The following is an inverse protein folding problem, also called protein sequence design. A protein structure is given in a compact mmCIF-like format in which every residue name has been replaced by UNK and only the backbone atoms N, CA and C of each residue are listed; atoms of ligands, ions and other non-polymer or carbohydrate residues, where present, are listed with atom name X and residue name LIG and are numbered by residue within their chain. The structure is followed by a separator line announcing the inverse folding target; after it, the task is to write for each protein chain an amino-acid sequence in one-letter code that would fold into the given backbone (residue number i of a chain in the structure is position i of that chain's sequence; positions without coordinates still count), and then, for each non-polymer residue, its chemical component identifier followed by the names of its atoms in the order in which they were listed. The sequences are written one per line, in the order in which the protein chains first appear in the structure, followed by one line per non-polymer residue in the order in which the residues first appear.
data_IF_844833302960
#
_entry.id   IF_844833302960
#
_cell.length_a   1.000
_cell.length_b   1.000
_cell.length_c   1.000
_cell.angle_alpha   90.00
_cell.angle_beta   90.00
_cell.angle_gamma   90.00
#
_symmetry.space_group_name_H-M   'P 1'
#
loop_
_entity.id
_entity.type
_entity.pdbx_description
1 polymer ?
#
# COMPACT_ATOMS: atom_id res chain seq x y z
N UNK A 1 -34.48 7.00 -25.51
CA UNK A 1 -33.20 6.06 -26.01
C UNK A 1 -32.44 5.87 -24.05
N UNK A 2 -33.05 5.02 -23.01
CA UNK A 2 -32.68 4.53 -21.81
C UNK A 2 -31.08 4.43 -22.23
N UNK A 3 -30.08 5.24 -21.80
CA UNK A 3 -28.52 5.10 -21.49
C UNK A 3 -28.43 4.17 -19.65
N UNK A 4 -28.92 2.83 -20.26
CA UNK A 4 -28.63 1.88 -18.96
C UNK A 4 -27.12 1.44 -19.17
N UNK A 5 -26.14 2.33 -18.95
CA UNK A 5 -24.65 1.64 -18.69
C UNK A 5 -24.46 0.78 -17.47
N UNK A 6 -25.04 0.13 -17.54
CA UNK A 6 -25.14 -0.62 -16.34
C UNK A 6 -23.43 -2.18 -16.85
N UNK A 7 -22.82 -1.10 -17.23
CA UNK A 7 -21.07 -1.90 -17.53
C UNK A 7 -20.23 -2.23 -16.45
N UNK A 8 -20.84 -3.14 -15.72
CA UNK A 8 -19.85 -4.08 -14.48
C UNK A 8 -18.35 -3.53 -15.25
N UNK A 9 -17.87 -2.50 -14.88
CA UNK A 9 -16.49 -1.97 -14.34
C UNK A 9 -15.47 -3.18 -14.28
N UNK A 10 -14.53 -3.98 -15.17
CA UNK A 10 -13.75 -4.84 -14.98
C UNK A 10 -12.52 -4.37 -13.77
N UNK A 11 -13.07 -4.41 -12.23
CA UNK A 11 -11.90 -4.40 -11.41
C UNK A 11 -10.69 -4.47 -12.03
N UNK A 12 -9.43 -4.00 -12.40
CA UNK A 12 -8.19 -3.74 -12.99
C UNK A 12 -7.60 -4.67 -11.59
N UNK A 13 -7.45 -5.64 -12.11
CA UNK A 13 -6.57 -6.29 -10.82
C UNK A 13 -5.25 -6.10 -10.44
N UNK A 14 -4.59 -5.04 -11.31
CA UNK A 14 -3.54 -4.37 -11.00
C UNK A 14 -3.73 -3.48 -9.68
N UNK A 15 -2.64 -4.19 -8.86
CA UNK A 15 -2.74 -3.32 -7.19
C UNK A 15 -2.25 -2.01 -7.82
N UNK A 16 -2.63 -1.26 -7.13
CA UNK A 16 -2.49 0.46 -7.09
C UNK A 16 -1.25 0.36 -6.99
N UNK A 17 -0.05 1.59 -7.99
CA UNK A 17 0.55 1.73 -7.57
C UNK A 17 0.91 2.48 -6.38
N UNK A 18 1.60 2.30 -5.62
CA UNK A 18 2.03 3.00 -4.42
C UNK A 18 2.53 4.32 -4.90
N UNK A 19 2.30 5.40 -4.49
CA UNK A 19 2.50 7.06 -4.31
C UNK A 19 4.02 6.90 -4.10
N UNK A 20 4.82 8.14 -4.76
CA UNK A 20 6.25 8.12 -3.72
C UNK A 20 6.14 8.43 -2.50
N UNK A 21 5.57 8.83 -2.17
CA UNK A 21 5.13 9.54 -0.50
C UNK A 21 5.30 8.64 0.44
N UNK A 22 3.80 7.34 -0.02
CA UNK A 22 3.81 6.09 0.33
C UNK A 22 5.30 5.37 0.23
N UNK A 23 5.97 4.92 -0.73
CA UNK A 23 7.34 4.43 -0.69
C UNK A 23 8.37 4.77 0.57
N UNK A 24 8.35 6.38 0.74
CA UNK A 24 8.75 7.14 1.48
C UNK A 24 8.19 6.44 3.36
N UNK A 25 7.48 6.50 3.04
CA UNK A 25 6.65 6.22 5.07
C UNK A 25 7.03 4.64 4.80
N UNK A 26 6.66 3.71 3.73
CA UNK A 26 7.03 2.28 4.03
C UNK A 26 8.75 2.12 4.35
N UNK A 27 9.86 2.78 3.57
CA UNK A 27 10.93 3.18 3.60
C UNK A 27 11.88 3.37 5.52
N UNK A 28 10.86 4.34 6.14
CA UNK A 28 11.28 4.73 7.28
C UNK A 28 10.20 3.97 8.37
N UNK A 29 9.06 3.25 8.00
CA UNK A 29 8.81 2.08 9.08
C UNK A 29 9.25 0.97 8.91
N UNK A 30 9.78 0.75 8.10
CA UNK A 30 10.93 -0.40 8.41
C UNK A 30 12.17 -0.32 8.57
N UNK A 31 12.56 0.92 8.93
CA UNK A 31 13.47 1.33 9.85
C UNK A 31 13.46 1.29 11.22
N UNK A 32 12.46 1.54 11.41
CA UNK A 32 11.83 1.87 12.68
C UNK A 32 11.79 0.31 13.24
N UNK A 33 10.87 -0.56 12.51
CA UNK A 33 10.34 -1.47 12.65
C UNK A 33 12.05 -2.35 12.93
N UNK A 34 13.07 -2.56 12.27
CA UNK A 34 14.21 -3.19 12.54
C UNK A 34 14.96 -2.76 14.03
N UNK A 35 14.56 -1.34 13.91
CA UNK A 35 15.11 -0.59 15.16
C UNK A 35 14.55 -1.38 16.60
N UNK A 36 13.15 -0.94 16.28
CA UNK A 36 12.30 -1.39 17.60
C UNK A 36 12.67 -3.03 17.35
N UNK A 37 12.82 -3.95 17.08
CA UNK A 37 13.10 -5.30 16.41
C UNK A 37 14.37 -5.84 17.63
N UNK A 38 15.50 -4.70 17.39
CA UNK A 38 16.89 -5.23 17.60
C UNK A 38 16.73 -4.71 19.16
N UNK A 39 15.97 -3.92 20.01
CA UNK A 39 15.77 -3.37 20.93
C UNK A 39 14.90 -4.17 22.06
N UNK A 40 14.33 -4.51 21.32
CA UNK A 40 12.95 -5.74 22.23
C UNK A 40 13.90 -7.10 21.99
N UNK A 41 14.37 -7.65 21.13
CA UNK A 41 15.34 -9.01 20.88
C UNK A 41 16.50 -8.91 21.92
N UNK A 42 17.00 -7.93 22.77
CA UNK A 42 18.25 -7.60 24.00
C UNK A 42 17.67 -7.43 25.25
N UNK A 43 16.61 -7.98 25.39
CA UNK A 43 15.87 -7.81 26.80
C UNK A 43 15.73 -9.97 26.84
#
# INVERSE_FOLDING_TARGET
MSKEKDGKKKSDKTPPIRSAKEKREDKVNKRRDRENEARNKGN
#
